data_IF_608447024900
#
_entry.id   IF_608447024900
#
_cell.length_a   1.000
_cell.length_b   1.000
_cell.length_c   1.000
_cell.angle_alpha   90.00
_cell.angle_beta   90.00
_cell.angle_gamma   90.00
#
_symmetry.space_group_name_H-M   'P 1'
#
loop_
_entity.id
_entity.type
_entity.pdbx_description
1 polymer ?
#
# COMPACT_ATOMS: atom_id res chain seq x y z
N UNK A 1 17.89 0.74 -6.12
CA UNK A 1 16.62 0.61 -5.51
C UNK A 1 16.22 0.54 -4.44
N UNK A 2 16.34 2.05 -3.90
CA UNK A 2 15.85 1.95 -2.09
C UNK A 2 15.00 1.10 -1.63
N UNK A 3 15.32 0.01 -1.07
CA UNK A 3 13.60 -0.33 0.01
C UNK A 3 12.73 0.29 0.94
N UNK A 4 11.99 0.19 0.40
CA UNK A 4 10.18 1.22 0.55
C UNK A 4 10.64 0.58 2.64
N UNK A 5 10.58 1.62 3.72
CA UNK A 5 10.53 1.04 4.81
C UNK A 5 9.41 0.52 5.27
N UNK A 6 8.84 -0.55 6.31
CA UNK A 6 7.70 -1.07 6.99
C UNK A 6 7.02 0.20 7.23
N UNK A 7 7.54 0.99 7.86
CA UNK A 7 6.66 2.26 8.43
C UNK A 7 6.44 3.19 7.32
N UNK A 8 7.23 3.73 6.06
CA UNK A 8 6.53 3.90 5.10
C UNK A 8 4.88 3.18 4.60
N UNK A 9 5.21 1.87 4.48
CA UNK A 9 4.07 0.97 4.11
C UNK A 9 2.90 1.00 5.15
N UNK A 10 3.24 1.08 6.29
CA UNK A 10 2.28 1.32 7.45
C UNK A 10 1.47 2.44 7.16
N UNK A 11 2.41 3.58 7.01
CA UNK A 11 1.56 4.27 6.72
C UNK A 11 0.63 4.74 5.41
N UNK A 12 1.06 4.31 4.32
CA UNK A 12 0.57 4.13 3.27
C UNK A 12 -0.89 3.22 3.23
N UNK A 13 -0.86 2.08 3.94
CA UNK A 13 -1.94 1.55 4.52
C UNK A 13 -3.07 2.49 5.34
N UNK A 14 -2.52 2.77 6.29
CA UNK A 14 -3.72 4.02 7.38
C UNK A 14 -3.88 5.30 6.62
N UNK A 15 -3.14 5.42 5.18
CA UNK A 15 -3.87 6.72 4.78
C UNK A 15 -4.49 6.72 3.80
N UNK A 16 -4.82 5.12 3.07
CA UNK A 16 -5.55 4.31 2.58
C UNK A 16 -6.82 4.19 3.15
N UNK A 17 -6.81 3.85 4.15
CA UNK A 17 -8.10 3.49 5.33
C UNK A 17 -8.58 4.76 5.87
N UNK A 18 -7.88 5.59 6.17
CA UNK A 18 -8.25 7.16 6.19
C UNK A 18 -9.23 7.75 5.03
N UNK A 19 -8.78 7.25 4.20
CA UNK A 19 -9.72 8.31 2.67
C UNK A 19 -10.91 7.57 2.43
N UNK A 20 -11.11 6.26 2.64
CA UNK A 20 -12.30 5.13 3.01
C UNK A 20 -12.73 5.14 3.83
N UNK A 21 -12.63 5.96 4.73
CA UNK A 21 -13.20 6.11 6.38
C UNK A 21 -13.54 4.89 7.04
N UNK A 22 -12.71 3.92 6.63
CA UNK A 22 -12.22 2.78 7.71
C UNK A 22 -11.34 2.37 8.69
N UNK A 23 -11.75 2.43 9.81
CA UNK A 23 -10.88 1.98 10.83
C UNK A 23 -10.08 1.16 10.73
N UNK A 24 -8.98 1.42 11.20
CA UNK A 24 -8.05 -0.12 11.11
C UNK A 24 -8.17 -1.46 12.03
N UNK A 25 -7.65 -2.46 12.17
CA UNK A 25 -8.03 -3.60 13.13
C UNK A 25 -7.32 -3.09 14.27
N UNK A 26 -7.71 -2.49 15.42
CA UNK A 26 -7.15 -2.48 16.72
C UNK A 26 -5.69 -3.14 17.11
N UNK A 27 -6.27 -4.54 16.98
CA UNK A 27 -4.53 -5.41 17.13
C UNK A 27 -3.53 -4.94 15.94
N UNK A 28 -3.89 -4.72 14.77
CA UNK A 28 -2.52 -3.94 13.93
C UNK A 28 -2.06 -2.78 14.54
N UNK A 29 -2.95 -2.10 14.98
CA UNK A 29 -2.52 -0.82 16.12
C UNK A 29 -1.52 -0.67 17.07
N UNK A 30 -1.65 -1.47 17.53
CA UNK A 30 -1.17 -1.96 18.84
C UNK A 30 0.36 -2.45 18.32
N UNK A 31 0.28 -3.33 17.32
CA UNK A 31 1.48 -3.65 17.29
C UNK A 31 2.41 -3.05 16.93
N UNK A 32 1.97 -1.66 15.76
CA UNK A 32 3.06 -0.73 15.07
C UNK A 32 3.31 0.08 16.22
N UNK A 33 2.53 0.31 17.42
CA UNK A 33 2.53 1.34 18.36
C UNK A 33 3.80 0.58 18.78
N UNK A 34 3.99 -0.72 19.80
CA UNK A 34 4.49 -1.95 19.93
C UNK A 34 6.36 -1.28 19.42
N UNK A 35 6.10 -1.58 18.35
CA UNK A 35 7.17 -1.31 17.19
C UNK A 35 8.38 -0.19 17.17
N UNK A 36 7.48 0.80 17.52
CA UNK A 36 7.67 2.20 17.55
C UNK A 36 7.81 2.41 18.92
N UNK A 37 7.60 2.33 19.84
CA UNK A 37 7.83 2.20 21.17
C UNK A 37 9.22 0.81 21.69
N UNK A 38 9.65 0.27 21.29
CA UNK A 38 10.56 -1.00 21.28
C UNK A 38 11.84 -0.29 20.17
N UNK A 39 11.70 1.09 19.62
CA UNK A 39 12.88 1.50 18.89
C UNK A 39 13.12 2.57 19.45
N UNK A 40 11.92 3.30 19.96
CA UNK A 40 12.48 4.41 21.10
C UNK A 40 13.01 4.26 22.63
N UNK A 41 12.75 3.04 22.81
CA UNK A 41 13.68 2.49 24.25
C UNK A 41 14.71 1.89 23.37
N UNK A 42 15.22 1.73 22.52
CA UNK A 42 16.62 1.31 22.12
C UNK A 42 17.77 2.60 21.49
N UNK A 43 16.70 3.83 21.92
CA UNK A 43 17.77 4.89 21.63
C UNK A 43 17.99 5.62 22.93
N UNK A 44 17.58 5.51 24.17
CA UNK A 44 17.91 5.32 25.45
C UNK A 44 19.20 4.93 25.93
N UNK A 45 19.66 3.67 25.12
CA UNK A 45 21.02 2.96 25.44
C UNK A 45 21.79 3.57 24.44
N UNK A 46 21.80 4.83 23.61
CA UNK A 46 22.45 5.37 23.33
C UNK A 46 23.93 6.47 23.80
N UNK A 47 25.19 5.92 23.97
CA UNK A 47 25.76 6.70 24.51
C UNK A 47 27.37 6.88 23.80
N UNK A 48 27.32 7.96 23.84
CA UNK A 48 28.66 8.66 23.15
C UNK A 48 30.01 8.33 24.31
N UNK A 49 31.27 8.00 23.63
CA UNK A 49 32.95 7.71 24.29
C UNK A 49 33.10 8.84 25.13
N UNK A 50 32.77 10.24 24.90
CA UNK A 50 32.82 11.42 25.52
C UNK A 50 32.08 11.63 27.02
N UNK A 51 30.34 11.78 26.69
CA UNK A 51 29.71 11.18 28.07
C UNK A 51 30.34 10.04 28.93
N UNK A 52 30.74 8.96 28.72
CA UNK A 52 31.32 7.85 29.86
C UNK A 52 32.60 8.52 30.17
N UNK A 53 33.72 9.06 28.87
CA UNK A 53 35.18 9.49 29.50
C UNK A 53 34.71 10.93 30.89
N UNK A 54 33.63 11.85 30.47
CA UNK A 54 33.47 12.58 31.52
C UNK A 54 33.16 12.08 33.06
N UNK A 55 31.94 11.25 33.10
CA UNK A 55 31.54 10.80 34.45
C UNK A 55 32.47 10.06 34.93
N UNK A 56 33.66 9.33 34.20
CA UNK A 56 34.56 8.76 34.98
C UNK A 56 36.05 9.94 35.59
N UNK A 57 35.96 10.75 34.39
CA UNK A 57 37.24 12.00 35.45
C UNK A 57 36.35 12.73 36.37
N UNK A 58 34.79 12.89 36.50
CA UNK A 58 34.35 13.88 37.71
C UNK A 58 34.14 12.59 38.62
N UNK A 59 34.12 11.32 38.67
CA UNK A 59 34.59 10.24 39.90
C UNK A 59 35.78 10.72 40.83
N UNK A 60 36.79 10.28 39.52
CA UNK A 60 38.21 10.35 40.05
C UNK A 60 38.31 12.01 40.53
N UNK A 61 37.81 12.84 40.22
CA UNK A 61 38.09 14.53 40.52
C UNK A 61 37.24 14.45 42.07
N UNK A 62 36.14 14.07 42.05
CA UNK A 62 35.22 13.79 43.37
C UNK A 62 36.18 12.56 44.51
N UNK A 63 36.65 11.93 44.15
CA UNK A 63 37.02 10.81 45.08
C UNK A 63 36.59 10.04 44.96
N UNK A 64 35.60 9.89 44.30
CA UNK A 64 34.45 8.61 44.03
C UNK A 64 35.40 7.05 43.65
N UNK A 65 34.59 6.30 43.99
CA UNK A 65 35.29 4.60 42.86
C UNK A 65 34.71 4.52 42.10
N UNK A 66 34.76 4.81 41.07
CA UNK A 66 34.29 5.16 39.49
C UNK A 66 34.29 3.14 39.14
N UNK A 67 34.55 2.37 39.93
CA UNK A 67 34.52 1.06 39.49
C UNK A 67 32.96 0.51 40.45
N UNK A 68 32.73 0.82 41.30
CA UNK A 68 31.49 0.37 41.96
C UNK A 68 30.08 1.32 41.90
N UNK A 69 30.62 2.84 40.71
CA UNK A 69 29.61 3.35 40.61
C UNK A 69 28.69 2.96 39.09
N UNK A 70 27.41 2.89 39.81
CA UNK A 70 25.75 1.95 38.52
C UNK A 70 25.86 3.13 37.76
N UNK A 71 25.94 4.34 37.74
CA UNK A 71 25.58 5.25 36.83
C UNK A 71 27.11 5.04 35.44
N UNK A 72 28.24 4.95 36.03
CA UNK A 72 29.38 4.66 35.31
C UNK A 72 29.07 3.24 34.94
N UNK A 73 28.35 2.41 35.42
CA UNK A 73 28.76 0.88 35.20
C UNK A 73 27.89 0.75 33.65
N UNK A 74 26.57 1.25 34.03
CA UNK A 74 25.32 1.88 32.98
C UNK A 74 25.83 2.07 31.71
N UNK A 75 26.47 3.36 32.61
CA UNK A 75 27.16 3.99 30.57
C UNK A 75 28.41 3.44 29.79
N UNK A 76 28.68 2.80 30.49
CA UNK A 76 30.48 1.72 29.96
C UNK A 76 29.36 0.56 29.28
N UNK A 77 28.05 0.07 29.54
CA UNK A 77 27.18 -0.74 29.00
C UNK A 77 26.70 -0.32 27.86
N UNK A 78 26.20 1.03 28.15
CA UNK A 78 25.51 1.72 26.71
C UNK A 78 26.28 2.03 25.64
N UNK A 79 27.66 2.69 26.25
CA UNK A 79 28.68 2.90 25.01
C UNK A 79 29.18 1.48 24.36
N UNK A 80 29.19 0.49 25.33
CA UNK A 80 29.53 -1.08 24.56
C UNK A 80 28.55 -1.43 23.56
N UNK A 81 26.89 -1.73 23.84
CA UNK A 81 25.97 -0.98 22.78
C UNK A 81 26.16 -0.67 21.81
N UNK A 82 26.33 0.79 21.93
CA UNK A 82 26.55 1.55 20.70
C UNK A 82 27.63 1.37 20.17
N UNK A 83 28.94 0.72 20.40
CA UNK A 83 29.89 0.47 19.86
C UNK A 83 29.31 -0.34 18.93
N UNK A 84 28.37 -1.45 19.67
CA UNK A 84 28.06 -2.77 18.98
C UNK A 84 26.75 -2.45 17.64
N UNK A 85 26.69 -1.53 17.55
CA UNK A 85 25.75 -0.93 16.20
C UNK A 85 24.02 -1.46 17.00
N UNK A 86 23.99 -1.18 18.24
CA UNK A 86 22.42 -2.04 18.97
C UNK A 86 21.76 -1.18 18.16
N UNK A 87 21.39 -0.13 17.81
CA UNK A 87 20.78 0.90 17.40
C UNK A 87 19.70 0.45 16.00
N UNK A 88 21.33 0.28 15.00
CA UNK A 88 20.77 -0.58 13.42
C UNK A 88 19.99 -1.82 14.00
N UNK A 89 20.08 -2.82 15.03
CA UNK A 89 19.70 -3.83 15.12
C UNK A 89 18.09 -3.93 15.60
N UNK A 90 17.90 -2.75 16.64
CA UNK A 90 16.35 -2.58 17.02
C UNK A 90 16.02 -1.68 16.05
N UNK A 91 16.54 -0.83 14.97
CA UNK A 91 15.60 -0.62 13.71
C UNK A 91 15.40 -1.66 12.86
N UNK A 92 15.95 -2.44 12.69
CA UNK A 92 16.03 -3.46 11.62
C UNK A 92 14.68 -4.44 12.55
N UNK A 93 15.00 -4.62 13.93
CA UNK A 93 14.00 -5.39 14.17
C UNK A 93 12.11 -4.69 14.32
N UNK A 94 12.47 -3.78 14.74
CA UNK A 94 11.28 -2.64 14.29
C UNK A 94 10.63 -2.72 13.27
N UNK A 95 11.42 -2.50 12.14
CA UNK A 95 11.00 -2.84 11.00
C UNK A 95 10.16 -4.14 10.59
N UNK A 96 11.12 -5.62 11.34
CA UNK A 96 10.26 -6.58 10.93
C UNK A 96 8.55 -6.84 11.84
N UNK A 97 8.79 -6.36 12.89
CA UNK A 97 7.33 -6.26 13.67
C UNK A 97 6.58 -5.14 13.36
N UNK A 98 6.65 -4.16 12.25
CA UNK A 98 6.12 -3.66 11.61
C UNK A 98 5.43 -4.38 10.30
N UNK A 99 6.18 -5.10 9.97
CA UNK A 99 6.00 -5.93 8.63
C UNK A 99 5.66 -7.25 8.80
N UNK A 100 5.70 -7.88 10.11
CA UNK A 100 4.78 -8.91 10.20
C UNK A 100 3.53 -8.35 10.64
N UNK A 101 3.26 -7.23 11.38
CA UNK A 101 2.31 -6.84 11.46
C UNK A 101 0.82 -7.08 10.55
N UNK A 102 1.90 -5.40 9.18
CA UNK A 102 1.13 -5.68 8.09
C UNK A 102 0.65 -7.14 7.11
N UNK A 103 1.50 -8.09 7.52
CA UNK A 103 1.25 -9.40 7.01
C UNK A 103 -0.05 -9.91 8.25
N UNK A 104 0.13 -10.40 9.21
CA UNK A 104 -0.88 -10.79 9.89
C UNK A 104 -2.28 -10.72 9.82
N UNK A 105 -2.66 -9.01 9.53
CA UNK A 105 -3.87 -8.37 9.59
C UNK A 105 -4.25 -7.86 7.85
N UNK A 106 -3.04 -8.44 7.42
CA UNK A 106 -3.64 -8.08 5.72
C UNK A 106 -5.54 -8.27 5.63
N UNK A 107 -5.41 -9.25 5.69
CA UNK A 107 -6.79 -10.17 5.05
C UNK A 107 -7.82 -9.44 5.61
N UNK A 108 -7.65 -8.67 7.19
CA UNK A 108 -8.53 -8.12 8.18
C UNK A 108 -8.80 -6.46 7.32
N UNK A 109 -7.24 -6.05 7.14
CA UNK A 109 -7.71 -4.86 6.24
C UNK A 109 -8.63 -4.64 4.51
N UNK A 110 -8.49 -5.71 4.16
CA UNK A 110 -8.88 -5.67 2.89
C UNK A 110 -10.25 -5.80 2.58
N UNK A 111 -10.73 -6.92 3.85
CA UNK A 111 -12.13 -7.03 4.10
C UNK A 111 -12.54 -5.85 4.24
N UNK A 112 -12.03 -4.72 5.07
CA UNK A 112 -12.94 -4.00 5.83
C UNK A 112 -12.57 -2.98 4.89
N UNK A 113 -11.96 -2.98 3.95
CA UNK A 113 -12.35 -2.14 2.29
C UNK A 113 -12.57 -2.30 1.51
N UNK A 114 -12.65 -3.74 1.34
CA UNK A 114 -13.30 -4.28 -0.27
C UNK A 114 -15.24 -3.58 0.47
N UNK A 115 -16.25 -3.86 1.37
CA UNK A 115 -17.04 -3.75 1.91
C UNK A 115 -17.34 -2.17 2.01
N UNK A 116 -16.25 -1.46 2.11
CA UNK A 116 -16.74 0.28 2.19
C UNK A 116 -16.53 0.78 0.70
N UNK A 117 -15.94 -0.49 0.01
CA UNK A 117 -15.85 0.41 -1.70
C UNK A 117 -17.39 -0.19 -2.23
N UNK A 118 -18.21 -0.90 -1.96
CA UNK A 118 -19.32 -1.31 -2.41
C UNK A 118 -20.23 -0.11 -3.30
N UNK A 119 -20.55 0.72 -1.65
CA UNK A 119 -21.41 2.21 -2.06
C UNK A 119 -20.45 2.90 -3.10
N UNK A 120 -19.48 3.25 -3.04
CA UNK A 120 -18.20 3.98 -4.29
C UNK A 120 -18.52 3.48 -5.24
N UNK A 121 -18.74 1.85 -5.93
CA UNK A 121 -18.80 1.19 -6.90
C UNK A 121 -19.97 1.90 -7.29
N UNK A 122 -20.91 1.89 -6.79
CA UNK A 122 -22.15 2.08 -7.00
C UNK A 122 -22.21 3.92 -7.15
N UNK A 123 -21.65 4.73 -6.99
CA UNK A 123 -21.81 6.09 -7.38
C UNK A 123 -20.87 5.89 -8.77
N UNK A 124 -20.36 5.16 -8.83
CA UNK A 124 -19.14 5.09 -10.55
C UNK A 124 -19.78 4.85 -11.41
N UNK A 125 -21.05 3.42 -11.39
CA UNK A 125 -22.08 3.00 -12.07
C UNK A 125 -22.69 3.88 -12.05
N UNK A 126 -23.29 4.67 -11.39
CA UNK A 126 -24.43 5.55 -11.50
C UNK A 126 -24.25 6.64 -11.96
N UNK A 127 -23.04 7.15 -12.58
CA UNK A 127 -22.68 8.22 -12.89
C UNK A 127 -21.98 7.67 -13.98
N UNK A 128 -21.52 6.40 -14.56
CA UNK A 128 -21.47 5.82 -15.92
C UNK A 128 -22.65 5.50 -16.57
N UNK A 129 -23.83 5.22 -15.87
CA UNK A 129 -25.04 5.27 -16.68
C UNK A 129 -25.88 6.56 -17.44
N UNK A 130 -25.70 7.64 -16.11
CA UNK A 130 -25.60 9.42 -16.64
C UNK A 130 -25.22 10.07 -17.34
N UNK A 131 -23.96 9.37 -18.13
CA UNK A 131 -23.13 10.32 -19.05
C UNK A 131 -22.61 10.92 -18.50
N UNK A 132 -21.78 11.39 -16.78
CA UNK A 132 -21.43 12.26 -16.40
C UNK A 132 -19.75 12.15 -16.78
N UNK A 133 -19.16 13.20 -16.90
CA UNK A 133 -17.92 13.72 -17.42
C UNK A 133 -17.15 14.40 -16.00
N UNK A 134 -16.37 13.31 -14.81
CA UNK A 134 -15.75 13.89 -14.04
C UNK A 134 -14.87 14.61 -13.97
N UNK A 135 -14.53 15.48 -15.71
CA UNK A 135 -14.23 16.81 -15.39
C UNK A 135 -14.81 18.17 -15.23
N UNK A 136 -16.07 18.13 -16.17
CA UNK A 136 -16.83 18.76 -16.41
C UNK A 136 -17.95 19.25 -15.28
N UNK A 137 -17.74 20.01 -14.19
CA UNK A 137 -18.16 20.58 -13.31
C UNK A 137 -19.33 21.32 -13.35
N UNK A 138 -18.98 22.08 -14.36
CA UNK A 138 -19.85 23.26 -15.15
C UNK A 138 -21.27 22.78 -15.62
N UNK A 139 -20.89 21.59 -16.51
CA UNK A 139 -21.79 21.00 -17.10
C UNK A 139 -22.73 20.66 -16.49
N UNK A 140 -22.67 19.47 -15.31
CA UNK A 140 -22.93 19.38 -14.14
C UNK A 140 -24.12 20.20 -12.96
N UNK A 141 -23.58 21.16 -12.86
CA UNK A 141 -23.94 22.63 -12.30
C UNK A 141 -25.26 22.79 -13.25
N UNK A 142 -24.87 23.28 -14.57
CA UNK A 142 -26.43 23.49 -15.44
C UNK A 142 -27.62 22.35 -15.84
N UNK A 143 -27.00 21.20 -15.60
CA UNK A 143 -28.20 20.05 -14.99
C UNK A 143 -28.72 19.95 -13.83
N UNK A 144 -28.38 20.61 -12.71
CA UNK A 144 -28.67 20.93 -11.58
C UNK A 144 -28.22 19.78 -10.28
N UNK A 145 -28.87 20.40 -9.41
CA UNK A 145 -28.57 19.87 -8.01
C UNK A 145 -28.21 18.45 -8.11
N UNK A 146 -28.66 17.63 -8.25
CA UNK A 146 -28.59 15.94 -8.11
C UNK A 146 -27.62 15.85 -9.18
N UNK A 147 -27.52 15.86 -9.94
CA UNK A 147 -26.12 15.85 -11.38
C UNK A 147 -24.96 15.92 -10.89
N UNK A 148 -25.13 17.24 -9.97
CA UNK A 148 -23.44 17.81 -9.20
C UNK A 148 -23.20 16.80 -7.99
N UNK A 149 -24.99 16.33 -6.55
CA UNK A 149 -24.10 14.96 -6.28
C UNK A 149 -23.73 14.18 -6.51
N UNK A 150 -24.01 13.50 -7.88
CA UNK A 150 -23.44 12.00 -8.12
C UNK A 150 -22.15 12.77 -9.21
N UNK A 151 -22.07 13.57 -10.03
CA UNK A 151 -20.29 14.17 -9.88
C UNK A 151 -19.50 13.68 -9.03
N UNK A 152 -19.76 14.72 -7.47
CA UNK A 152 -18.95 14.52 -6.49
C UNK A 152 -18.73 13.26 -5.87
N UNK A 153 -19.77 12.36 -5.73
CA UNK A 153 -20.05 11.37 -5.24
C UNK A 153 -19.21 10.44 -6.15
N UNK A 154 -19.24 10.64 -7.84
CA UNK A 154 -18.14 9.36 -8.33
C UNK A 154 -16.63 9.80 -8.08
N UNK A 155 -16.60 11.49 -8.01
CA UNK A 155 -14.81 12.22 -7.86
C UNK A 155 -14.43 11.42 -6.42
N UNK A 156 -15.41 11.41 -5.34
CA UNK A 156 -14.87 10.66 -3.84
C UNK A 156 -14.78 9.14 -3.96
N UNK A 157 -15.30 8.33 -5.09
CA UNK A 157 -15.05 7.21 -5.28
C UNK A 157 -14.03 6.60 -5.78
N UNK A 158 -13.52 7.67 -7.39
CA UNK A 158 -12.66 7.25 -8.13
C UNK A 158 -11.01 7.39 -6.36
N UNK A 159 -11.13 8.37 -5.99
CA UNK A 159 -10.01 8.85 -4.96
C UNK A 159 -10.11 7.61 -4.11
N UNK A 160 -10.58 7.18 -3.32
CA UNK A 160 -11.52 5.87 -2.83
C UNK A 160 -10.84 4.54 -3.21
N UNK A 161 -11.15 4.65 -4.53
CA UNK A 161 -10.96 3.13 -5.27
C UNK A 161 -9.21 3.03 -5.26
N UNK A 162 -8.73 4.43 -5.65
CA UNK A 162 -7.14 4.85 -5.96
C UNK A 162 -6.79 4.83 -4.78
N UNK A 163 -7.03 5.09 -3.81
CA UNK A 163 -6.23 4.89 -2.59
C UNK A 163 -6.29 3.19 -1.91
N UNK A 164 -7.52 2.80 -2.16
CA UNK A 164 -7.39 1.04 -1.84
C UNK A 164 -6.68 0.42 -2.83
N UNK A 165 -6.56 0.76 -3.85
CA UNK A 165 -5.50 0.24 -5.18
C UNK A 165 -3.56 0.09 -4.49
N UNK A 166 -3.45 1.87 -3.90
CA UNK A 166 -2.06 2.00 -3.72
C UNK A 166 -2.03 1.23 -2.28
N UNK A 167 -2.70 1.34 -1.61
CA UNK A 167 -2.74 0.10 -0.04
C UNK A 167 -2.52 -1.56 -0.58
N UNK A 168 -3.76 -1.70 -1.29
CA UNK A 168 -3.39 -3.25 -1.88
C UNK A 168 -2.50 -3.52 -2.23
N UNK A 169 -1.04 -2.88 -3.09
CA UNK A 169 -0.13 -2.93 -3.74
C UNK A 169 0.83 -2.81 -2.53
N UNK A 170 0.54 -2.19 -1.76
CA UNK A 170 1.93 -2.05 -0.14
C UNK A 170 1.44 -3.37 0.64
N UNK A 171 0.39 -3.70 0.82
CA UNK A 171 -0.11 -5.14 1.47
C UNK A 171 0.56 -6.16 0.99
N UNK A 172 0.19 -6.58 -0.57
CA UNK A 172 0.90 -7.43 -1.07
C UNK A 172 1.97 -7.55 -1.76
N UNK A 173 3.35 -6.35 -1.94
CA UNK A 173 4.55 -6.66 -1.98
C UNK A 173 4.97 -6.37 -0.16
N UNK A 174 4.35 -6.60 0.74
CA UNK A 174 4.75 -7.07 2.39
C UNK A 174 4.22 -8.63 2.30
N UNK A 175 3.44 -9.06 1.74
CA UNK A 175 2.92 -10.73 1.49
C UNK A 175 3.92 -11.56 0.96
N UNK A 176 5.24 -10.76 0.22
CA UNK A 176 6.32 -10.87 -1.23
C UNK A 176 5.33 -11.77 -2.82
N UNK A 177 3.92 -11.20 -2.66
CA UNK A 177 3.46 -11.11 -3.79
C UNK A 177 3.83 -10.68 -5.14
N UNK A 178 4.29 -10.94 -6.15
CA UNK A 178 5.36 -10.71 -7.01
C UNK A 178 4.09 -9.02 -8.09
N UNK A 179 4.24 -7.88 -7.68
CA UNK A 179 3.87 -7.13 -8.61
C UNK A 179 4.25 -7.10 -10.14
N UNK A 180 3.92 -8.00 -10.84
CA UNK A 180 4.25 -8.18 -12.39
C UNK A 180 2.97 -7.71 -13.32
N UNK A 181 2.06 -8.01 -12.58
CA UNK A 181 0.56 -7.52 -13.42
C UNK A 181 -0.02 -5.92 -13.17
N UNK A 182 -0.85 -5.51 -14.22
CA UNK A 182 -1.44 -4.55 -14.12
C UNK A 182 -2.40 -4.05 -13.10
N UNK A 183 -2.50 -2.36 -12.43
CA UNK A 183 -3.06 -2.16 -10.93
C UNK A 183 -4.57 -2.84 -11.31
N UNK A 184 -5.28 -2.98 -12.65
CA UNK A 184 -6.61 -4.02 -13.18
C UNK A 184 -6.99 -4.85 -12.07
N UNK A 185 -5.68 -6.09 -11.81
CA UNK A 185 -6.18 -6.93 -11.67
C UNK A 185 -6.36 -6.78 -10.27
N UNK A 186 -6.00 -5.92 -9.27
CA UNK A 186 -6.49 -5.77 -8.11
C UNK A 186 -8.01 -5.12 -7.79
N UNK A 187 -8.09 -4.57 -8.89
CA UNK A 187 -9.43 -3.81 -8.97
C UNK A 187 -10.78 -4.82 -9.69
N UNK A 188 -10.38 -5.74 -10.68
CA UNK A 188 -11.73 -6.12 -11.04
C UNK A 188 -10.96 -8.09 -11.09
N UNK A 189 -11.98 -9.20 -11.36
CA UNK A 189 -11.69 -10.20 -11.94
C UNK A 189 -11.71 -10.54 -13.27
N UNK A 190 -12.43 -8.96 -14.22
CA UNK A 190 -12.47 -9.59 -15.80
C UNK A 190 -11.25 -10.10 -16.13
N UNK A 191 -11.74 -10.73 -17.25
CA UNK A 191 -10.66 -11.51 -17.98
C UNK A 191 -10.38 -10.80 -19.36
N UNK A 192 -8.86 -11.38 -20.06
CA UNK A 192 -8.41 -10.11 -20.58
C UNK A 192 -9.03 -9.67 -21.74
N UNK A 193 -9.85 -10.68 -22.39
CA UNK A 193 -10.99 -9.63 -23.55
C UNK A 193 -12.10 -9.13 -23.13
N UNK A 194 -12.36 -9.08 -21.85
CA UNK A 194 -13.55 -8.22 -21.02
C UNK A 194 -12.64 -7.11 -20.81
N UNK A 195 -11.61 -6.62 -20.44
CA UNK A 195 -10.63 -5.41 -20.10
C UNK A 195 -10.54 -4.52 -21.58
N UNK A 196 -10.50 -5.24 -23.19
CA UNK A 196 -10.45 -4.66 -24.47
C UNK A 196 -10.90 -3.66 -24.40
N UNK A 197 -12.15 -3.09 -24.20
CA UNK A 197 -12.94 -1.97 -24.21
C UNK A 197 -12.37 -0.70 -23.13
N UNK A 198 -12.12 -1.32 -22.22
CA UNK A 198 -11.36 -0.28 -21.03
C UNK A 198 -10.07 0.07 -21.51
N UNK A 199 -9.48 -0.84 -22.10
CA UNK A 199 -8.11 -0.55 -22.31
C UNK A 199 -7.95 0.55 -23.88
N UNK A 200 -8.64 0.49 -24.87
CA UNK A 200 -8.80 1.24 -25.51
C UNK A 200 -9.86 2.85 -25.00
N UNK A 201 -10.46 2.99 -24.48
CA UNK A 201 -11.12 3.97 -24.02
C UNK A 201 -10.12 4.62 -22.99
N UNK A 202 -9.19 3.95 -22.10
CA UNK A 202 -7.60 4.60 -21.42
C UNK A 202 -6.75 5.16 -22.56
N UNK A 203 -6.41 4.32 -23.58
CA UNK A 203 -5.33 4.61 -24.60
C UNK A 203 -6.58 6.23 -25.23
N UNK A 204 -7.66 6.43 -25.87
CA UNK A 204 -8.33 7.31 -26.39
C UNK A 204 -7.88 8.51 -25.19
N UNK A 205 -8.13 8.40 -23.67
CA UNK A 205 -8.17 9.50 -23.02
C UNK A 205 -6.56 9.62 -22.65
N UNK A 206 -5.32 9.12 -22.78
CA UNK A 206 -4.30 9.30 -22.55
C UNK A 206 -3.89 9.07 -21.14
N UNK A 207 -4.71 8.46 -20.36
CA UNK A 207 -4.47 7.55 -19.60
C UNK A 207 -4.38 5.96 -19.10
N UNK A 208 -4.02 5.80 -17.96
CA UNK A 208 -4.11 4.15 -17.14
C UNK A 208 -5.57 4.02 -16.87
N UNK A 209 -6.07 2.54 -17.03
CA UNK A 209 -7.51 1.59 -16.84
C UNK A 209 -7.28 2.16 -15.29
N UNK A 210 -8.46 2.61 -14.92
CA UNK A 210 -8.72 3.02 -13.63
C UNK A 210 -10.14 2.63 -13.45
N UNK A 211 -10.45 2.87 -12.06
CA UNK A 211 -11.91 2.44 -11.57
C UNK A 211 -12.99 2.92 -12.37
N UNK A 212 -12.81 4.30 -12.57
CA UNK A 212 -13.80 5.08 -13.81
C UNK A 212 -13.54 4.44 -15.19
N UNK A 213 -12.68 3.77 -15.62
CA UNK A 213 -12.68 3.62 -16.85
C UNK A 213 -13.39 2.41 -16.79
N UNK A 214 -12.90 1.35 -16.13
CA UNK A 214 -14.03 0.04 -15.98
C UNK A 214 -15.03 0.37 -15.81
N UNK A 215 -15.60 1.28 -14.64
CA UNK A 215 -16.74 1.49 -14.72
C UNK A 215 -17.96 2.01 -16.01
N UNK A 216 -17.49 2.93 -16.40
CA UNK A 216 -17.80 3.56 -17.63
C UNK A 216 -17.83 2.09 -18.56
N UNK A 217 -16.97 1.34 -18.90
CA UNK A 217 -17.06 0.09 -19.73
C UNK A 217 -17.95 -1.61 -19.41
N UNK A 218 -18.89 -0.76 -17.97
CA UNK A 218 -19.61 -1.77 -17.28
C UNK A 218 -18.92 -3.18 -16.43
N UNK A 219 -17.52 -2.54 -16.72
CA UNK A 219 -16.78 -4.03 -15.67
C UNK A 219 -16.70 -3.99 -14.27
N UNK A 220 -17.06 -4.76 -13.54
CA UNK A 220 -17.09 -5.17 -12.17
C UNK A 220 -16.05 -4.54 -11.46
N UNK A 221 -16.39 -3.33 -10.77
CA UNK A 221 -15.56 -3.33 -9.79
C UNK A 221 -15.16 -4.37 -8.15
N UNK A 222 -14.51 -4.78 -7.96
CA UNK A 222 -14.22 -5.91 -6.59
C UNK A 222 -13.03 -6.23 -6.56
N UNK A 223 -12.48 -5.59 -5.46
CA UNK A 223 -10.63 -5.22 -4.49
C UNK A 223 -10.62 -6.94 -4.16
N UNK A 224 -9.15 -7.59 -4.68
CA UNK A 224 -9.14 -8.61 -4.90
C UNK A 224 -8.78 -8.75 -3.00
N UNK A 225 -8.44 -9.98 -2.79
CA UNK A 225 -8.11 -10.23 -1.52
C UNK A 225 -6.34 -10.67 -2.13
N UNK A 226 -5.37 -11.24 -1.32
CA UNK A 226 -3.97 -11.54 -1.89
C UNK A 226 -3.98 -12.68 -2.81
N UNK A 227 -4.77 -13.69 -1.78
CA UNK A 227 -4.83 -14.46 -2.87
C UNK A 227 -5.72 -15.21 -4.26
N UNK A 228 -6.74 -13.72 -4.03
CA UNK A 228 -7.65 -14.10 -5.54
C UNK A 228 -6.51 -13.12 -6.69
N UNK A 229 -5.97 -12.24 -6.11
CA UNK A 229 -5.45 -11.33 -6.88
C UNK A 229 -4.01 -12.48 -7.44
N UNK A 230 -3.08 -12.90 -6.83
CA UNK A 230 -2.69 -14.01 -7.39
C UNK A 230 -3.01 -14.97 -8.33
N UNK A 231 -3.61 -15.42 -7.73
CA UNK A 231 -5.11 -16.31 -9.41
C UNK A 231 -5.27 -15.42 -10.50
N UNK A 232 -5.80 -14.28 -10.00
CA UNK A 232 -5.90 -13.56 -11.25
C UNK A 232 -5.44 -13.00 -12.03
N UNK A 233 -4.27 -12.83 -11.62
CA UNK A 233 -2.33 -12.55 -11.66
C UNK A 233 -2.11 -13.45 -13.02
N UNK A 234 -2.10 -14.79 -12.39
CA UNK A 234 -1.75 -16.11 -13.37
C UNK A 234 -2.75 -15.96 -14.26
N UNK A 235 -4.12 -15.71 -14.32
CA UNK A 235 -5.03 -15.85 -15.44
C UNK A 235 -5.02 -14.70 -16.18
N UNK A 236 -4.48 -13.56 -15.90
CA UNK A 236 -4.24 -12.37 -16.94
C UNK A 236 -3.27 -12.41 -17.61
N UNK A 237 -2.00 -13.53 -17.22
CA UNK A 237 -0.57 -13.98 -17.91
C UNK A 237 -1.34 -15.03 -19.02
N UNK A 238 -1.73 -16.42 -18.48
CA UNK A 238 -2.58 -16.91 -19.32
C UNK A 238 -2.90 -16.79 -20.80
N UNK A 239 -3.96 -16.01 -20.06
CA UNK A 239 -4.95 -14.98 -21.58
C UNK A 239 -4.05 -14.17 -22.41
N UNK A 240 -3.08 -13.66 -21.65
CA UNK A 240 -2.03 -12.60 -23.00
C UNK A 240 -1.12 -13.72 -23.59
N UNK A 241 -0.95 -14.65 -23.13
CA UNK A 241 0.31 -15.50 -23.95
C UNK A 241 -0.75 -16.38 -24.50
N UNK A 242 -2.14 -16.85 -24.41
CA UNK A 242 -2.73 -17.55 -25.33
C UNK A 242 -3.28 -16.25 -26.76
N UNK A 243 -3.45 -14.98 -26.57
CA UNK A 243 -3.72 -14.23 -27.28
C UNK A 243 -2.55 -13.82 -28.23
N UNK A 244 -1.18 -14.03 -27.73
CA UNK A 244 0.08 -13.90 -28.55
C UNK A 244 -0.11 -15.29 -29.34
N UNK A 245 -0.16 -16.40 -29.06
CA UNK A 245 0.11 -17.68 -29.93
C UNK A 245 -0.99 -17.65 -31.01
N UNK A 246 -2.54 -16.96 -30.36
CA UNK A 246 -3.17 -17.08 -31.94
C UNK A 246 -2.68 -16.21 -32.86
N UNK A 247 -2.06 -15.08 -32.53
CA UNK A 247 -1.72 -13.77 -33.24
C UNK A 247 -0.59 -13.74 -34.18
N UNK A 248 0.25 -14.78 -33.22
CA UNK A 248 1.09 -15.02 -34.24
C UNK A 248 0.94 -16.51 -35.29
N UNK A 249 0.03 -17.26 -35.37
CA UNK A 249 -0.70 -18.45 -35.85
C UNK A 249 -1.28 -17.75 -36.61
N UNK A 250 -2.42 -16.68 -36.80
CA UNK A 250 -2.69 -15.49 -37.43
C UNK A 250 -1.64 -15.49 -38.83
N UNK A 251 -0.68 -14.92 -38.23
CA UNK A 251 0.51 -14.04 -38.72
C UNK A 251 1.20 -15.07 -40.06
N UNK A 252 1.34 -15.94 -39.38
CA UNK A 252 1.81 -17.36 -40.03
C UNK A 252 1.16 -17.66 -40.99
N UNK A 253 -0.46 -17.83 -40.57
CA UNK A 253 -1.11 -18.35 -41.78
C UNK A 253 -1.17 -17.50 -43.60
N UNK A 254 -1.17 -16.07 -42.38
CA UNK A 254 -1.31 -14.97 -43.53
C UNK A 254 0.08 -14.85 -44.25
N UNK A 255 1.08 -14.94 -43.43
CA UNK A 255 2.00 -14.85 -44.18
C UNK A 255 2.80 -16.09 -45.32
N UNK A 256 1.77 -17.39 -45.12
CA UNK A 256 2.05 -18.40 -45.87
C UNK A 256 1.32 -18.30 -47.23
N UNK A 257 0.49 -17.37 -47.20
CA UNK A 257 -0.34 -17.62 -48.55
C UNK A 257 0.15 -16.09 -49.43
N UNK A 258 1.33 -15.65 -49.67
CA UNK A 258 2.16 -14.56 -50.34
C UNK A 258 3.25 -15.63 -51.08
#
# INVERSE_FOLDING_TARGET
MLAISAHTRAQTVTNAAATLGVPLPPAFLEKVDQAERFTEAAKETVCTKEKLHAAVLSAIEEGRDYHADKGIQRLALDCQLTSQNILAAARSRGEELVTAALNDHADDILDGWSDALDEHSAHLVAAAEAGLNLKDASGAVARGVDTMRQLHAAQIAVKAWAAAEHGFHTLAAVAGVRINATGTVALTPARLAELAPAYELARDERTEVNAWILSRCGIVLRLATLDEFTRRAAQLRADTEAEARDRAARTNAAGFNR
#
